data_IF_019803527162
#
_entry.id   IF_019803527162
#
_cell.length_a   1.000
_cell.length_b   1.000
_cell.length_c   1.000
_cell.angle_alpha   90.00
_cell.angle_beta   90.00
_cell.angle_gamma   90.00
#
_symmetry.space_group_name_H-M   'P 1'
#
loop_
_entity.id
_entity.type
_entity.pdbx_description
1 polymer ?
#
# COMPACT_ATOMS: atom_id res chain seq x y z
N UNK A 1 -14.88 -2.45 -24.37
CA UNK A 1 -13.94 -3.08 -22.97
C UNK A 1 -14.89 -3.44 -22.23
N UNK A 2 -15.54 -4.70 -22.24
CA UNK A 2 -16.53 -5.29 -21.49
C UNK A 2 -15.86 -5.89 -20.31
N UNK A 3 -16.41 -5.55 -18.46
CA UNK A 3 -15.88 -5.66 -17.93
C UNK A 3 -16.81 -7.03 -16.90
N UNK A 4 -16.49 -8.33 -17.35
CA UNK A 4 -17.46 -9.36 -16.74
C UNK A 4 -17.48 -9.59 -15.40
N UNK A 5 -18.88 -9.39 -14.90
CA UNK A 5 -18.89 -9.37 -13.23
C UNK A 5 -19.06 -10.61 -13.15
N UNK A 6 -18.03 -11.56 -12.60
CA UNK A 6 -18.40 -12.58 -11.66
C UNK A 6 -18.76 -12.77 -9.93
N UNK A 7 -20.01 -13.31 -10.28
CA UNK A 7 -20.77 -13.45 -9.55
C UNK A 7 -20.42 -14.72 -8.31
N UNK A 8 -19.40 -14.55 -7.55
CA UNK A 8 -18.89 -15.63 -6.53
C UNK A 8 -19.96 -16.17 -5.59
N UNK A 9 -21.09 -16.57 -6.37
CA UNK A 9 -21.74 -17.23 -4.51
C UNK A 9 -21.41 -18.64 -4.42
N UNK A 10 -20.39 -18.68 -3.11
CA UNK A 10 -19.87 -19.72 -2.46
C UNK A 10 -20.79 -20.19 -1.41
N UNK A 11 -22.05 -21.00 -1.75
CA UNK A 11 -22.73 -21.66 -1.37
C UNK A 11 -21.84 -22.70 -0.34
N UNK A 12 -21.26 -22.71 0.88
CA UNK A 12 -20.36 -23.71 1.59
C UNK A 12 -22.03 -24.37 2.50
N UNK A 13 -22.33 -25.49 1.68
CA UNK A 13 -23.38 -26.38 2.54
C UNK A 13 -22.00 -27.32 3.38
N UNK A 14 -21.77 -26.78 5.04
CA UNK A 14 -21.49 -27.12 6.08
C UNK A 14 -21.52 -28.78 6.65
N UNK A 15 -21.76 -29.81 5.67
CA UNK A 15 -22.39 -31.30 5.72
C UNK A 15 -21.42 -31.56 7.32
N UNK A 16 -21.62 -31.34 8.43
CA UNK A 16 -21.13 -30.91 9.64
C UNK A 16 -21.44 -33.34 9.80
N UNK A 17 -20.38 -33.67 9.90
CA UNK A 17 -20.11 -35.29 10.25
C UNK A 17 -20.13 -35.12 11.91
N UNK A 18 -21.84 -35.91 12.41
CA UNK A 18 -22.44 -36.58 13.45
C UNK A 18 -20.90 -37.27 13.61
N UNK A 19 -20.00 -36.97 14.25
CA UNK A 19 -19.01 -37.72 15.63
C UNK A 19 -20.41 -38.58 16.22
N UNK A 20 -20.58 -39.54 15.86
CA UNK A 20 -21.14 -40.74 16.69
C UNK A 20 -20.16 -40.88 18.07
N UNK A 21 -20.77 -40.19 19.11
CA UNK A 21 -19.78 -40.58 20.68
C UNK A 21 -19.92 -42.08 20.43
N UNK A 22 -18.72 -43.03 20.17
CA UNK A 22 -18.16 -44.04 20.98
C UNK A 22 -18.52 -44.19 22.25
N UNK A 23 -19.35 -44.19 23.38
CA UNK A 23 -19.78 -44.74 24.43
C UNK A 23 -18.26 -45.73 24.95
N UNK A 24 -17.75 -45.38 25.47
CA UNK A 24 -16.71 -46.07 25.98
C UNK A 24 -17.48 -47.53 26.84
N UNK A 25 -17.28 -48.70 26.69
CA UNK A 25 -17.78 -49.88 27.86
C UNK A 25 -17.46 -48.97 29.29
N UNK A 26 -18.12 -49.18 30.05
CA UNK A 26 -17.66 -49.13 31.90
C UNK A 26 -17.06 -49.95 31.96
N UNK A 27 -16.25 -49.94 32.06
CA UNK A 27 -14.91 -51.20 32.83
C UNK A 27 -15.65 -50.71 34.08
N UNK A 28 -15.92 -51.71 34.82
CA UNK A 28 -16.29 -52.00 36.07
C UNK A 28 -15.03 -52.30 37.22
N UNK A 29 -14.78 -50.67 37.64
CA UNK A 29 -13.76 -50.80 38.54
C UNK A 29 -14.11 -51.20 39.82
N UNK A 30 -13.52 -52.20 40.25
CA UNK A 30 -13.50 -53.17 41.67
C UNK A 30 -13.64 -51.81 42.42
N UNK A 31 -14.45 -51.81 43.75
CA UNK A 31 -14.60 -51.23 44.81
C UNK A 31 -13.84 -51.85 45.89
N UNK A 32 -12.50 -50.77 45.75
CA UNK A 32 -11.23 -51.38 47.02
C UNK A 32 -11.71 -50.38 47.65
N UNK A 33 -12.14 -50.72 48.73
CA UNK A 33 -12.75 -50.16 50.20
C UNK A 33 -11.48 -49.65 50.33
N UNK A 34 -10.71 -48.39 50.59
CA UNK A 34 -9.57 -47.93 51.45
C UNK A 34 -10.39 -47.78 52.64
N UNK A 35 -9.70 -48.55 53.35
CA UNK A 35 -10.35 -48.63 55.23
C UNK A 35 -9.29 -46.82 55.40
N UNK A 36 -9.84 -45.48 55.44
CA UNK A 36 -9.40 -44.27 55.86
C UNK A 36 -9.53 -44.39 57.14
N UNK A 37 -8.34 -44.44 58.03
CA UNK A 37 -7.45 -44.17 59.39
C UNK A 37 -8.46 -43.23 60.32
N UNK A 38 -9.02 -43.53 61.09
CA UNK A 38 -10.12 -42.80 61.84
C UNK A 38 -9.11 -42.28 62.84
N UNK A 39 -8.02 -41.32 62.43
CA UNK A 39 -7.87 -40.03 63.57
C UNK A 39 -7.57 -38.97 63.52
N UNK A 40 -8.64 -38.01 62.17
CA UNK A 40 -9.09 -36.96 62.17
C UNK A 40 -10.27 -36.68 62.97
N UNK A 41 -10.75 -36.65 64.01
CA UNK A 41 -11.76 -36.50 64.65
C UNK A 41 -11.96 -36.32 66.09
N UNK A 42 -11.87 -34.96 65.59
CA UNK A 42 -12.63 -33.98 66.26
C UNK A 42 -12.18 -32.28 66.01
N UNK A 43 -12.41 -32.45 64.76
CA UNK A 43 -12.96 -30.71 64.20
C UNK A 43 -14.31 -30.61 64.33
N UNK A 44 -14.54 -29.34 65.03
CA UNK A 44 -15.93 -29.36 65.58
C UNK A 44 -16.41 -28.48 64.41
N UNK A 45 -17.62 -28.86 63.96
CA UNK A 45 -18.68 -28.39 63.06
C UNK A 45 -18.28 -26.69 62.40
N UNK A 46 -18.09 -25.98 63.45
CA UNK A 46 -17.69 -24.41 63.38
C UNK A 46 -16.44 -24.44 62.64
N UNK A 47 -15.39 -25.05 62.88
CA UNK A 47 -13.70 -25.03 62.20
C UNK A 47 -14.07 -25.39 61.01
N UNK A 48 -15.38 -26.19 60.50
CA UNK A 48 -15.18 -26.26 59.33
C UNK A 48 -15.97 -26.26 58.22
N UNK A 49 -16.48 -24.69 58.97
CA UNK A 49 -17.72 -23.77 58.36
C UNK A 49 -16.44 -22.72 57.73
N UNK A 50 -16.13 -22.17 59.04
CA UNK A 50 -14.64 -21.24 58.88
C UNK A 50 -13.65 -21.90 57.98
N UNK A 51 -13.26 -23.21 57.68
CA UNK A 51 -12.61 -23.21 56.74
C UNK A 51 -12.87 -23.47 55.14
N UNK A 52 -13.99 -23.46 55.27
CA UNK A 52 -14.84 -23.31 53.95
C UNK A 52 -15.25 -22.26 53.72
N UNK A 53 -15.26 -21.00 54.57
CA UNK A 53 -15.31 -19.85 54.06
C UNK A 53 -14.20 -19.13 53.83
N UNK A 54 -13.11 -19.21 54.37
CA UNK A 54 -11.67 -19.36 53.78
C UNK A 54 -11.24 -19.48 52.47
N UNK A 55 -11.80 -21.10 52.09
CA UNK A 55 -11.74 -21.23 50.60
C UNK A 55 -12.83 -20.78 50.02
N UNK A 56 -13.61 -20.11 50.40
CA UNK A 56 -14.59 -19.25 49.02
C UNK A 56 -13.91 -18.20 48.99
N UNK A 57 -13.72 -17.75 50.15
CA UNK A 57 -13.02 -15.95 50.00
C UNK A 57 -11.69 -16.21 48.78
N UNK A 58 -10.84 -17.13 49.14
CA UNK A 58 -9.54 -17.53 48.45
C UNK A 58 -9.76 -17.69 46.60
N UNK A 59 -10.61 -18.86 46.50
CA UNK A 59 -11.21 -18.88 45.07
C UNK A 59 -11.57 -17.89 44.43
N UNK A 60 -12.87 -16.99 45.45
CA UNK A 60 -13.41 -15.53 44.61
C UNK A 60 -12.20 -14.92 44.05
N UNK A 61 -11.12 -14.18 45.17
CA UNK A 61 -10.17 -13.55 44.84
C UNK A 61 -9.10 -14.18 43.66
N UNK A 62 -8.86 -15.50 43.29
CA UNK A 62 -8.35 -16.03 42.42
C UNK A 62 -9.38 -16.13 40.83
N UNK A 63 -10.39 -16.15 41.28
CA UNK A 63 -11.54 -16.28 39.67
C UNK A 63 -11.52 -14.86 39.42
N UNK A 64 -11.19 -13.39 40.35
CA UNK A 64 -11.20 -11.99 39.94
C UNK A 64 -10.14 -11.83 39.25
N UNK A 65 -8.90 -12.30 39.79
CA UNK A 65 -7.58 -12.30 39.08
C UNK A 65 -7.11 -12.55 37.85
N UNK A 66 -8.06 -14.19 37.67
CA UNK A 66 -8.08 -14.82 36.55
C UNK A 66 -8.83 -13.83 35.47
N UNK A 67 -10.08 -13.37 35.81
CA UNK A 67 -11.19 -12.77 34.96
C UNK A 67 -10.69 -10.95 34.63
N UNK A 68 -9.24 -10.72 35.64
CA UNK A 68 -8.91 -9.36 35.02
C UNK A 68 -7.66 -9.79 34.03
N UNK A 69 -6.85 -10.83 34.53
CA UNK A 69 -5.73 -11.23 33.55
C UNK A 69 -6.39 -11.74 32.23
N UNK A 70 -7.21 -12.03 32.03
CA UNK A 70 -7.90 -12.60 30.88
C UNK A 70 -8.55 -11.25 30.20
N UNK A 71 -9.17 -10.40 30.46
CA UNK A 71 -9.70 -9.34 30.14
C UNK A 71 -8.26 -8.47 29.42
N UNK A 72 -7.43 -8.53 30.33
CA UNK A 72 -6.36 -8.08 29.70
C UNK A 72 -5.33 -8.17 28.18
N UNK A 73 -5.21 -9.23 28.89
CA UNK A 73 -4.80 -10.59 27.72
C UNK A 73 -5.39 -10.10 26.27
N UNK A 74 -7.03 -10.33 26.20
CA UNK A 74 -7.64 -10.43 25.08
C UNK A 74 -8.00 -8.34 24.81
N UNK A 75 -7.50 -7.67 25.72
CA UNK A 75 -6.84 -5.91 25.12
C UNK A 75 -6.17 -5.99 24.32
N UNK A 76 -4.98 -6.55 24.89
CA UNK A 76 -3.88 -6.40 24.29
C UNK A 76 -3.79 -7.56 22.71
N UNK A 77 -4.35 -8.73 22.93
CA UNK A 77 -4.30 -9.42 21.61
C UNK A 77 -5.28 -8.20 20.55
N UNK A 78 -6.16 -7.50 21.40
CA UNK A 78 -7.06 -6.67 20.02
C UNK A 78 -5.95 -5.53 20.06
N UNK A 79 -5.26 -4.90 20.36
CA UNK A 79 -4.14 -3.89 20.37
C UNK A 79 -3.34 -4.41 19.09
N UNK A 80 -3.02 -5.50 19.40
CA UNK A 80 -1.73 -6.30 18.31
C UNK A 80 -2.21 -6.38 17.36
N UNK A 81 -3.55 -6.85 16.89
CA UNK A 81 -4.02 -6.88 15.44
C UNK A 81 -4.85 -5.64 15.02
N UNK A 82 -4.77 -4.30 15.78
CA UNK A 82 -5.11 -3.52 15.46
C UNK A 82 -3.99 -2.80 14.64
N UNK A 83 -2.88 -2.84 15.72
CA UNK A 83 -1.49 -2.33 14.65
C UNK A 83 -1.38 -2.59 13.69
N UNK A 84 -0.99 -4.24 14.21
CA UNK A 84 -0.51 -4.93 12.52
C UNK A 84 -1.20 -4.53 11.18
N UNK A 85 -2.85 -3.99 11.50
CA UNK A 85 -3.82 -3.64 10.01
C UNK A 85 -3.05 -2.25 10.13
N UNK A 86 -2.58 -1.29 10.59
CA UNK A 86 -2.55 -0.64 10.25
C UNK A 86 -1.23 -0.20 10.08
N UNK A 87 0.09 -0.81 10.36
CA UNK A 87 1.19 -0.89 9.86
C UNK A 87 1.16 -1.56 8.44
N UNK A 88 0.23 -2.65 7.96
CA UNK A 88 0.45 -2.79 6.57
C UNK A 88 -0.05 -2.31 5.54
N UNK A 89 -1.64 -1.61 6.28
CA UNK A 89 -1.82 0.01 5.67
C UNK A 89 -1.31 0.91 5.02
N UNK A 90 -0.10 1.14 6.17
CA UNK A 90 0.81 2.22 5.90
C UNK A 90 1.65 1.63 4.89
N UNK A 91 2.55 0.12 4.97
CA UNK A 91 2.53 -0.23 3.92
C UNK A 91 2.12 -0.39 2.15
N UNK A 92 1.03 -0.30 2.70
CA UNK A 92 0.17 -0.46 1.18
C UNK A 92 -0.04 1.20 0.49
N UNK A 93 0.06 2.01 1.52
CA UNK A 93 0.04 3.51 1.36
C UNK A 93 1.33 4.14 0.53
N UNK A 94 2.67 3.84 1.61
CA UNK A 94 3.66 3.68 0.93
C UNK A 94 3.70 3.52 -0.39
N UNK A 95 3.80 1.95 -0.88
CA UNK A 95 3.77 1.38 -1.90
C UNK A 95 3.16 2.50 -3.16
N UNK A 96 1.55 2.80 -2.74
CA UNK A 96 0.81 3.27 -3.55
C UNK A 96 1.24 4.72 -4.10
N UNK A 97 2.20 5.80 -2.86
CA UNK A 97 3.17 6.73 -3.18
C UNK A 97 3.51 6.73 -4.12
N UNK A 98 5.00 5.66 -4.14
CA UNK A 98 5.93 5.33 -4.73
C UNK A 98 5.43 4.84 -6.19
N UNK A 99 3.96 4.36 -6.96
CA UNK A 99 4.06 4.13 -7.54
C UNK A 99 3.11 5.64 -8.28
N UNK A 100 2.59 6.41 -7.70
CA UNK A 100 2.50 7.95 -8.35
C UNK A 100 3.83 8.31 -8.38
N UNK A 101 4.80 8.28 -7.68
CA UNK A 101 6.10 8.87 -8.14
C UNK A 101 6.72 8.28 -9.26
N UNK A 102 6.45 7.13 -9.80
CA UNK A 102 6.98 6.81 -10.79
C UNK A 102 5.97 7.04 -11.71
N UNK A 103 4.61 6.87 -11.65
CA UNK A 103 4.10 7.30 -12.90
C UNK A 103 4.42 9.00 -13.14
N UNK A 104 4.07 9.73 -12.48
CA UNK A 104 4.36 11.13 -12.51
C UNK A 104 5.50 11.67 -13.28
N UNK A 105 6.88 10.96 -12.45
CA UNK A 105 8.26 11.09 -12.86
C UNK A 105 8.32 10.83 -14.52
N UNK A 106 7.74 9.44 -15.03
CA UNK A 106 7.63 9.09 -16.08
C UNK A 106 7.03 9.92 -17.27
N UNK A 107 5.96 11.11 -16.79
CA UNK A 107 5.13 11.66 -17.54
C UNK A 107 5.92 12.81 -17.71
N UNK A 108 6.86 13.64 -17.06
CA UNK A 108 7.37 14.52 -16.34
C UNK A 108 8.82 14.56 -17.72
N UNK A 109 9.89 13.02 -17.54
CA UNK A 109 11.00 12.66 -18.19
C UNK A 109 10.30 13.24 -19.94
N UNK A 110 8.86 12.76 -20.00
CA UNK A 110 8.56 12.74 -21.77
C UNK A 110 8.19 13.92 -22.45
N UNK A 111 7.59 14.80 -21.08
CA UNK A 111 7.48 16.19 -21.62
C UNK A 111 8.35 17.23 -21.57
N UNK A 112 9.75 16.97 -21.09
CA UNK A 112 11.00 17.07 -21.07
C UNK A 112 11.42 17.20 -22.56
N UNK A 113 11.84 15.95 -22.66
CA UNK A 113 12.06 14.90 -24.24
C UNK A 113 11.34 16.08 -25.05
N UNK A 114 10.17 16.34 -24.78
CA UNK A 114 9.45 16.60 -26.12
C UNK A 114 9.87 18.30 -26.33
N UNK A 115 9.87 18.81 -25.18
CA UNK A 115 9.90 20.32 -25.08
C UNK A 115 11.43 20.47 -25.79
N UNK A 116 12.40 19.55 -25.82
CA UNK A 116 13.46 19.94 -26.30
C UNK A 116 13.61 19.57 -27.43
N UNK A 117 13.05 18.42 -28.24
CA UNK A 117 12.70 18.53 -29.97
C UNK A 117 12.44 19.74 -29.86
N UNK A 118 10.89 20.29 -29.71
CA UNK A 118 9.92 21.14 -30.28
C UNK A 118 11.15 22.48 -30.44
N UNK A 119 11.92 23.06 -29.23
CA UNK A 119 13.22 23.80 -28.61
C UNK A 119 14.26 23.65 -29.67
N UNK A 120 15.04 22.26 -30.18
CA UNK A 120 15.55 22.09 -31.25
C UNK A 120 14.95 22.46 -32.67
N UNK A 121 14.05 21.93 -33.04
CA UNK A 121 12.50 22.74 -34.22
C UNK A 121 12.56 23.93 -34.24
N UNK A 122 13.09 25.28 -33.22
CA UNK A 122 12.77 26.52 -33.20
C UNK A 122 11.24 26.71 -32.71
N UNK A 123 10.89 25.68 -32.39
CA UNK A 123 9.22 26.39 -32.07
C UNK A 123 9.45 27.09 -30.49
N UNK A 124 8.30 27.92 -30.66
CA UNK A 124 8.02 28.24 -29.22
C UNK A 124 7.21 27.93 -28.71
N UNK A 125 8.21 27.01 -27.35
CA UNK A 125 7.77 26.19 -26.34
C UNK A 125 7.12 26.89 -24.43
N UNK A 126 7.39 28.39 -25.24
CA UNK A 126 7.27 29.28 -23.48
C UNK A 126 5.95 29.12 -22.69
N UNK A 127 4.71 28.81 -23.50
CA UNK A 127 3.45 28.58 -22.54
C UNK A 127 3.64 27.04 -22.29
N UNK A 128 4.16 25.89 -22.66
CA UNK A 128 4.18 24.99 -21.97
C UNK A 128 5.27 24.68 -21.25
N UNK A 129 6.37 25.70 -21.09
CA UNK A 129 6.94 25.10 -20.46
C UNK A 129 6.43 25.53 -18.50
N UNK A 130 5.67 26.63 -18.79
CA UNK A 130 5.10 27.54 -17.60
C UNK A 130 3.93 26.67 -17.10
N UNK A 131 3.22 25.96 -18.05
CA UNK A 131 2.28 24.93 -17.78
C UNK A 131 2.80 23.46 -16.92
N UNK A 132 4.12 23.15 -17.51
CA UNK A 132 4.58 22.31 -16.40
C UNK A 132 5.29 22.40 -15.22
N UNK A 133 5.67 23.73 -15.51
CA UNK A 133 6.45 24.03 -13.98
C UNK A 133 4.78 24.23 -13.37
N UNK A 134 3.70 24.60 -13.87
CA UNK A 134 2.36 24.61 -12.70
C UNK A 134 1.95 23.10 -12.51
N UNK A 135 2.54 22.26 -13.26
CA UNK A 135 1.72 20.75 -13.30
C UNK A 135 2.53 19.98 -12.24
N UNK A 136 4.05 20.56 -11.95
CA UNK A 136 5.08 20.04 -11.14
C UNK A 136 4.33 20.49 -9.98
N UNK A 137 4.27 21.37 -9.77
CA UNK A 137 3.20 22.44 -8.39
C UNK A 137 2.53 21.36 -8.04
N UNK A 138 1.56 21.15 -8.84
CA UNK A 138 0.33 19.69 -8.66
C UNK A 138 0.77 18.47 -7.87
N UNK A 139 1.74 18.27 -8.55
CA UNK A 139 2.60 17.34 -8.03
C UNK A 139 2.80 16.91 -7.10
N UNK A 140 4.03 17.95 -6.74
CA UNK A 140 5.11 17.96 -5.25
C UNK A 140 3.68 18.49 -4.16
N UNK A 141 2.82 18.99 -4.40
CA UNK A 141 1.65 18.99 -3.44
C UNK A 141 0.76 17.63 -3.38
N UNK A 142 0.70 16.97 -4.26
CA UNK A 142 0.56 15.66 -4.35
C UNK A 142 0.96 14.35 -3.83
N UNK A 143 2.17 14.77 -3.63
CA UNK A 143 3.01 14.33 -2.50
C UNK A 143 2.98 14.36 -1.31
N UNK A 144 3.14 15.74 -0.81
CA UNK A 144 3.17 16.25 0.42
C UNK A 144 2.02 15.35 1.19
N UNK A 145 0.70 15.63 0.15
CA UNK A 145 -0.77 15.13 1.28
C UNK A 145 -0.36 13.85 1.19
N UNK A 146 0.51 12.99 0.62
CA UNK A 146 0.17 11.96 0.61
C UNK A 146 1.68 11.84 1.80
N UNK A 147 2.63 12.24 2.11
CA UNK A 147 3.56 11.81 3.47
C UNK A 147 2.51 12.50 4.45
N UNK A 148 1.99 13.57 4.70
CA UNK A 148 1.04 13.69 5.83
C UNK A 148 -0.36 12.89 6.38
N UNK A 149 -0.22 11.99 4.68
CA UNK A 149 -1.39 11.23 4.96
C UNK A 149 -1.03 9.72 5.69
N UNK A 150 0.47 9.17 4.79
CA UNK A 150 0.72 8.12 5.99
C UNK A 150 1.25 8.28 7.06
N UNK A 151 1.86 9.93 7.27
CA UNK A 151 2.09 10.00 8.91
C UNK A 151 0.87 10.19 9.60
N UNK A 152 0.03 10.79 9.59
CA UNK A 152 -1.20 10.89 10.29
C UNK A 152 -1.67 9.37 10.91
N UNK A 153 -1.84 8.29 9.40
CA UNK A 153 -2.04 7.02 9.44
C UNK A 153 -1.31 5.87 10.60
N UNK A 154 -0.13 6.53 10.77
CA UNK A 154 1.41 5.65 11.17
C UNK A 154 1.28 6.46 12.75
N UNK A 155 0.63 7.19 12.96
CA UNK A 155 0.35 7.93 14.17
C UNK A 155 -0.63 7.37 15.20
N UNK A 156 -1.84 6.71 14.29
CA UNK A 156 -2.61 5.94 14.78
C UNK A 156 -2.12 5.09 15.28
N UNK A 157 -1.35 4.04 15.06
CA UNK A 157 -0.67 2.81 15.41
C UNK A 157 -0.54 2.59 16.72
N UNK A 158 0.17 3.96 17.57
CA UNK A 158 0.78 4.01 18.30
C UNK A 158 -0.68 4.22 19.68
N UNK A 159 -1.84 5.25 18.67
CA UNK A 159 -2.59 5.43 19.40
C UNK A 159 -4.21 4.19 19.67
N UNK A 160 -4.02 3.62 18.82
CA UNK A 160 -4.85 2.06 18.74
C UNK A 160 -4.92 1.41 19.89
N UNK A 161 -3.99 1.35 20.74
CA UNK A 161 -3.83 0.65 21.86
C UNK A 161 -4.19 1.48 23.14
N UNK A 162 -3.80 3.37 23.37
CA UNK A 162 -4.07 3.96 24.64
C UNK A 162 -5.01 4.95 24.40
N UNK A 163 -5.84 5.11 23.36
CA UNK A 163 -7.07 5.57 23.36
C UNK A 163 -8.10 5.52 23.34
N UNK A 164 -9.52 6.33 23.92
CA UNK A 164 -10.73 5.67 23.73
C UNK A 164 -10.82 5.63 22.55
N UNK A 165 -12.25 4.98 22.46
CA UNK A 165 -12.73 4.59 21.19
C UNK A 165 -13.63 6.09 20.50
N UNK A 166 -13.70 6.65 21.45
CA UNK A 166 -13.88 8.00 20.49
C UNK A 166 -12.87 9.29 19.88
N UNK A 167 -11.90 8.84 20.82
CA UNK A 167 -10.57 9.44 20.30
C UNK A 167 -10.45 9.05 18.59
N UNK A 168 -9.90 7.64 19.33
CA UNK A 168 -9.69 6.84 18.11
C UNK A 168 -10.43 6.98 16.99
N UNK A 169 -11.58 7.58 16.60
CA UNK A 169 -12.80 7.74 15.65
C UNK A 169 -12.37 9.14 15.10
N UNK A 170 -12.30 9.78 16.10
CA UNK A 170 -11.40 11.35 15.50
C UNK A 170 -10.57 11.46 15.10
N UNK A 171 -9.47 11.10 15.14
CA UNK A 171 -8.21 10.65 14.83
C UNK A 171 -8.80 10.06 13.08
N UNK A 172 -9.22 8.98 13.39
CA UNK A 172 -9.65 8.55 12.06
C UNK A 172 -10.48 9.13 10.90
N UNK A 173 -11.19 10.37 11.56
CA UNK A 173 -12.01 10.89 10.76
C UNK A 173 -11.03 11.90 9.86
N UNK A 174 -10.23 12.59 10.36
CA UNK A 174 -8.78 13.52 10.07
C UNK A 174 -8.29 12.41 9.37
N UNK A 175 -8.22 11.63 9.44
CA UNK A 175 -7.49 10.78 8.15
C UNK A 175 -8.11 10.18 7.22
N UNK A 176 -9.22 10.30 7.08
CA UNK A 176 -10.29 10.08 5.43
C UNK A 176 -10.18 11.16 4.97
N UNK A 177 -10.14 12.64 5.63
CA UNK A 177 -10.63 13.49 5.19
C UNK A 177 -8.98 14.14 4.02
N UNK A 178 -7.98 12.71 4.43
CA UNK A 178 -6.34 13.43 3.77
C UNK A 178 -6.52 12.61 2.16
N UNK A 179 -7.36 11.40 2.07
CA UNK A 179 -7.74 10.25 1.36
C UNK A 179 -8.56 10.96 0.57
N UNK A 180 -9.62 12.29 0.49
CA UNK A 180 -10.30 12.85 -0.18
C UNK A 180 -9.69 13.72 -0.78
N UNK A 181 -8.62 14.62 -0.19
CA UNK A 181 -7.94 15.44 -0.81
C UNK A 181 -6.69 15.33 -1.86
N UNK A 182 -6.31 13.87 -1.33
CA UNK A 182 -5.43 13.32 -2.38
C UNK A 182 -6.07 13.07 -3.57
N UNK A 183 -7.22 12.41 -3.49
CA UNK A 183 -8.40 12.30 -4.66
C UNK A 183 -8.61 13.41 -5.45
N UNK A 184 -8.98 14.08 -4.76
CA UNK A 184 -8.80 15.62 -5.52
C UNK A 184 -7.68 16.00 -6.13
N UNK A 185 -6.64 16.09 -5.78
CA UNK A 185 -5.30 16.61 -6.68
C UNK A 185 -4.97 15.83 -7.48
N UNK A 186 -5.44 14.25 -7.56
CA UNK A 186 -5.34 13.50 -8.63
C UNK A 186 -5.98 14.08 -9.59
N UNK A 187 -7.34 14.29 -9.27
CA UNK A 187 -8.25 14.92 -10.61
C UNK A 187 -7.73 15.76 -11.01
N UNK A 188 -7.22 16.99 -10.32
CA UNK A 188 -6.98 18.23 -10.46
C UNK A 188 -5.68 18.11 -11.76
N UNK A 189 -4.77 17.14 -11.10
CA UNK A 189 -3.44 16.97 -12.00
C UNK A 189 -4.04 16.40 -13.42
N UNK A 190 -5.01 15.30 -13.40
CA UNK A 190 -5.34 14.40 -14.99
C UNK A 190 -5.99 15.94 -15.48
N UNK A 191 -6.50 16.63 -14.78
CA UNK A 191 -7.74 17.64 -15.20
C UNK A 191 -7.13 18.56 -16.24
N UNK A 192 -5.71 19.35 -15.80
CA UNK A 192 -4.98 19.99 -15.82
C UNK A 192 -4.31 19.71 -17.07
N UNK A 193 -3.42 18.59 -17.41
CA UNK A 193 -3.44 17.53 -18.53
C UNK A 193 -4.16 17.58 -19.49
N UNK A 194 -5.13 17.43 -19.34
CA UNK A 194 -6.05 17.11 -20.43
C UNK A 194 -6.67 18.45 -20.77
N UNK A 195 -6.54 19.49 -20.03
CA UNK A 195 -7.66 20.89 -20.78
C UNK A 195 -6.13 21.70 -21.02
N UNK A 196 -5.62 21.65 -20.50
CA UNK A 196 -4.09 22.70 -20.59
C UNK A 196 -3.59 22.37 -21.73
N UNK A 197 -2.25 21.84 -21.15
CA UNK A 197 -0.88 20.86 -22.08
C UNK A 197 -1.52 20.27 -22.97
N UNK A 198 -2.35 19.43 -23.22
CA UNK A 198 -2.76 18.58 -24.58
C UNK A 198 -3.34 19.68 -25.58
N UNK A 199 -3.92 20.56 -25.30
CA UNK A 199 -4.09 21.63 -26.37
C UNK A 199 -3.11 21.63 -27.01
N UNK A 200 -2.50 22.52 -26.06
CA UNK A 200 -1.17 23.35 -26.46
C UNK A 200 0.21 22.68 -27.37
N UNK A 201 -0.05 21.23 -26.77
CA UNK A 201 0.52 20.16 -27.41
C UNK A 201 0.23 19.93 -29.27
N UNK A 202 -1.03 20.05 -28.60
CA UNK A 202 -1.92 20.03 -30.25
C UNK A 202 -2.26 21.41 -31.34
N UNK A 203 -1.80 22.37 -30.91
CA UNK A 203 -1.28 23.33 -31.48
C UNK A 203 0.36 23.29 -31.78
N UNK A 204 1.11 22.86 -31.33
CA UNK A 204 3.00 22.83 -31.42
C UNK A 204 2.88 21.73 -32.69
N UNK A 205 2.13 21.15 -32.54
CA UNK A 205 2.16 19.53 -33.36
C UNK A 205 1.52 20.30 -34.81
N UNK A 206 1.01 21.16 -34.97
CA UNK A 206 -0.22 21.53 -36.11
C UNK A 206 0.98 22.65 -37.13
N UNK A 207 1.86 23.31 -36.31
CA UNK A 207 2.90 24.10 -36.83
C UNK A 207 4.08 23.73 -37.24
N UNK A 208 4.45 22.71 -36.60
CA UNK A 208 5.22 21.84 -37.48
C UNK A 208 5.03 21.13 -38.87
N UNK A 209 3.58 21.01 -38.74
CA UNK A 209 3.14 20.08 -39.45
C UNK A 209 3.20 20.70 -41.45
N UNK A 210 2.99 22.42 -40.98
CA UNK A 210 2.75 23.53 -42.32
C UNK A 210 4.40 23.82 -42.47
N UNK A 211 5.33 23.89 -41.67
CA UNK A 211 6.82 24.05 -42.07
C UNK A 211 6.95 22.78 -42.76
N UNK A 212 6.69 21.72 -42.39
CA UNK A 212 7.36 20.29 -43.01
C UNK A 212 6.36 20.54 -44.64
N UNK A 213 5.47 21.12 -45.08
CA UNK A 213 4.51 21.14 -45.97
C UNK A 213 5.64 22.46 -46.90
N UNK A 214 5.75 23.69 -46.25
CA UNK A 214 6.19 24.63 -46.97
C UNK A 214 7.22 24.37 -47.26
N UNK A 215 8.36 23.40 -46.60
CA UNK A 215 9.76 23.40 -47.40
C UNK A 215 9.73 22.38 -48.48
N UNK A 216 8.73 21.29 -48.27
CA UNK A 216 8.70 20.33 -49.51
C UNK A 216 8.00 21.01 -50.88
N UNK A 217 7.09 22.30 -50.98
CA UNK A 217 6.66 22.75 -52.08
C UNK A 217 7.69 23.61 -52.57
N UNK A 218 8.79 24.50 -51.76
CA UNK A 218 9.98 25.02 -52.03
C UNK A 218 11.07 23.88 -53.58
N UNK A 219 11.19 22.67 -52.39
CA UNK A 219 11.78 22.20 -52.93
C UNK A 219 11.45 21.38 -54.39
N UNK A 220 10.21 21.52 -54.92
CA UNK A 220 9.69 20.65 -55.86
C UNK A 220 10.02 21.92 -57.41
N UNK A 221 9.75 23.13 -56.79
CA UNK A 221 10.12 24.14 -57.94
C UNK A 221 11.57 24.01 -58.51
N UNK A 222 12.47 23.67 -58.01
CA UNK A 222 13.89 23.41 -58.54
C UNK A 222 14.24 22.07 -59.74
N UNK A 223 13.44 21.27 -59.51
CA UNK A 223 13.86 19.91 -60.30
C UNK A 223 13.16 19.76 -61.84
N UNK A 224 12.48 20.46 -62.32
CA UNK A 224 11.70 20.17 -63.57
C UNK A 224 12.75 20.98 -64.82
N UNK A 225 14.06 20.89 -64.79
CA UNK A 225 15.14 20.41 -65.70
C UNK A 225 15.87 19.42 -65.86
N UNK A 226 15.13 17.96 -66.41
CA UNK A 226 16.78 17.12 -65.94
C UNK A 226 16.50 15.71 -66.06
N UNK A 227 15.31 15.68 -67.23
CA UNK A 227 15.01 14.39 -67.65
C UNK A 227 16.81 13.62 -68.64
N UNK A 228 16.79 12.72 -67.61
CA UNK A 228 17.85 11.79 -67.91
C UNK A 228 17.21 10.40 -67.73
N UNK A 229 18.05 9.60 -68.45
CA UNK A 229 17.26 7.90 -68.71
C UNK A 229 17.79 7.15 -67.52
N UNK A 230 16.72 6.36 -67.19
CA UNK A 230 16.78 5.13 -67.38
C UNK A 230 18.22 4.08 -66.73
N UNK A 231 18.28 3.48 -65.82
CA UNK A 231 18.49 1.81 -65.58
C UNK A 231 17.99 1.35 -64.92
N UNK A 232 17.85 0.12 -65.04
CA UNK A 232 16.80 -0.84 -63.84
C UNK A 232 18.08 -1.76 -63.12
N UNK A 233 17.54 -2.12 -62.09
CA UNK A 233 18.75 -2.77 -61.22
C UNK A 233 18.30 -3.06 -60.25
N UNK A 234 17.44 -4.25 -60.22
CA UNK A 234 17.26 -5.29 -58.99
C UNK A 234 18.71 -5.62 -57.98
N UNK A 235 18.31 -5.56 -56.78
CA UNK A 235 18.92 -6.60 -55.89
C UNK A 235 18.37 -6.54 -54.83
N UNK A 236 17.76 -7.91 -54.55
CA UNK A 236 17.47 -8.48 -53.14
C UNK A 236 18.98 -8.56 -52.48
N UNK A 237 18.66 -7.97 -51.22
CA UNK A 237 19.60 -9.16 -49.81
C UNK A 237 19.87 -8.32 -48.77
N UNK A 238 19.40 -9.14 -47.61
CA UNK A 238 20.49 -9.47 -46.64
C UNK A 238 20.00 -8.73 -45.09
N UNK A 239 19.74 -10.26 -44.13
CA UNK A 239 19.77 -10.26 -42.59
C UNK A 239 21.15 -9.80 -42.43
N UNK A 240 21.44 -9.31 -41.05
CA UNK A 240 22.32 -9.90 -39.73
C UNK A 240 21.16 -8.98 -38.60
N UNK A 241 21.59 -10.34 -37.88
CA UNK A 241 21.15 -10.36 -36.33
C UNK A 241 22.89 -10.22 -35.89
N UNK A 242 22.50 -9.21 -34.92
CA UNK A 242 23.56 -8.75 -33.62
C UNK A 242 23.11 -8.61 -32.35
N UNK A 243 23.13 -10.27 -31.47
CA UNK A 243 22.49 -9.91 -30.06
C UNK A 243 24.26 -8.71 -29.43
N UNK A 244 23.68 -8.60 -28.45
CA UNK A 244 24.80 -7.98 -27.11
C UNK A 244 24.08 -7.49 -26.17
N UNK A 245 23.86 -8.41 -25.32
CA UNK A 245 23.44 -8.93 -24.14
C UNK A 245 24.63 -8.07 -23.49
N UNK A 246 24.20 -7.10 -22.70
CA UNK A 246 24.89 -6.61 -21.55
C UNK A 246 24.95 -7.11 -20.31
N UNK A 247 25.07 -7.99 -19.96
CA UNK A 247 25.20 -8.66 -18.33
C UNK A 247 25.80 -7.08 -17.63
N UNK A 248 25.35 -6.33 -16.50
CA UNK A 248 25.98 -5.73 -15.41
C UNK A 248 25.43 -6.44 -14.51
N UNK A 249 26.66 -6.90 -13.82
CA UNK A 249 27.37 -7.15 -13.00
C UNK A 249 27.29 -6.31 -11.53
N UNK A 250 26.92 -6.02 -10.44
CA UNK A 250 27.34 -5.77 -9.24
C UNK A 250 27.59 -4.59 -9.02
N UNK A 251 27.40 -4.06 -7.63
CA UNK A 251 27.82 -3.91 -6.58
C UNK A 251 27.06 -3.23 -6.16
N UNK A 252 26.94 -4.03 -4.68
CA UNK A 252 26.07 -3.50 -3.36
C UNK A 252 27.55 -2.48 -2.58
N UNK A 253 26.72 -1.38 -2.03
CA UNK A 253 27.69 -1.11 -0.49
C UNK A 253 26.54 -1.10 0.64
N UNK A 254 26.98 -2.20 1.59
CA UNK A 254 26.62 -2.02 3.21
C UNK A 254 26.94 -0.99 3.70
N UNK A 255 25.98 -0.15 3.94
CA UNK A 255 26.43 1.14 5.06
C UNK A 255 25.77 0.20 6.37
N UNK A 256 26.69 -0.26 6.99
CA UNK A 256 26.46 -0.09 8.53
C UNK A 256 26.78 1.59 8.76
N UNK A 257 26.47 1.63 10.69
CA UNK A 257 27.19 2.55 11.14
C UNK A 257 25.80 3.38 11.33
N UNK A 258 25.54 3.30 13.15
CA UNK A 258 26.08 3.54 14.31
C UNK A 258 25.24 3.71 15.14
N UNK A 259 25.01 2.79 16.19
CA UNK A 259 24.03 3.09 17.88
C UNK A 259 24.85 4.15 18.41
N UNK A 260 24.64 5.38 18.78
CA UNK A 260 24.80 6.25 19.89
C UNK A 260 23.72 5.93 20.80
N UNK A 261 23.59 5.20 22.07
CA UNK A 261 23.37 5.20 23.31
C UNK A 261 23.92 5.97 23.99
N UNK A 262 23.37 7.32 23.84
CA UNK A 262 23.84 8.00 25.40
C UNK A 262 22.73 7.58 26.48
N UNK A 263 23.62 7.79 27.74
CA UNK A 263 22.77 7.13 28.95
C UNK A 263 23.55 8.23 29.83
N UNK A 264 21.94 8.94 29.72
CA UNK A 264 21.81 9.90 31.06
C UNK A 264 21.61 9.65 32.36
N UNK A 265 22.07 9.79 33.41
CA UNK A 265 22.23 9.54 34.39
C UNK A 265 21.89 11.02 35.38
N UNK A 266 20.59 11.18 35.79
CA UNK A 266 20.20 11.74 37.19
C UNK A 266 19.59 11.13 37.74
#
# INVERSE_FOLDING_TARGET
>A
MSKKKTLFAITMVAAMPLAFAHAKPLKAEEVTTQVTTQDEATKTRAQIIEEKRAQVEVRKTELETKRIAQKDALAQKRCEAAQKRISTKAKQLENNRKMYQTVYGNMDSRLDRLVQRLDDAKLDTGELKADLATLDGMIAKLYADYDAFIASFKASETDACALTKEDFKTQFEGVRAQVELIRKDRAAIKDFFNSTIKPDLQALRSQLSDEVKAEKTEAVKTKTKGKVKQDDGSQTGTEVEAETETETTETEPVETETETTETEQD
#
